data_IF_602790119832
#
_entry.id   IF_602790119832
#
_cell.length_a   1.000
_cell.length_b   1.000
_cell.length_c   1.000
_cell.angle_alpha   90.00
_cell.angle_beta   90.00
_cell.angle_gamma   90.00
#
_symmetry.space_group_name_H-M   'P 1'
#
loop_
_entity.id
_entity.type
_entity.pdbx_description
1 polymer ?
#
# COMPACT_ATOMS: atom_id res chain seq x y z
N UNK A 1 -16.07 -3.54 -10.86
CA UNK A 1 -14.81 -3.51 -11.62
C UNK A 1 -13.91 -2.89 -10.94
N UNK A 2 -12.97 -3.93 -10.16
CA UNK A 2 -11.92 -3.22 -9.05
C UNK A 2 -11.08 -2.30 -10.01
N UNK A 3 -10.61 -0.79 -9.28
CA UNK A 3 -9.82 0.19 -10.08
C UNK A 3 -8.54 -0.13 -10.32
N UNK A 4 -7.89 -0.27 -11.51
CA UNK A 4 -6.60 -0.52 -11.89
C UNK A 4 -5.26 -0.06 -11.19
N UNK A 5 -4.64 -0.91 -10.90
CA UNK A 5 -3.38 -0.41 -9.80
C UNK A 5 -2.53 0.29 -11.10
N UNK A 6 -1.99 1.64 -10.43
CA UNK A 6 -1.26 2.99 -11.21
C UNK A 6 0.13 2.79 -10.22
N UNK A 7 1.74 3.09 -11.18
CA UNK A 7 2.73 2.92 -10.45
C UNK A 7 2.40 4.41 -9.39
N UNK A 8 3.46 4.37 -8.38
CA UNK A 8 3.14 5.92 -6.96
C UNK A 8 3.05 6.75 -8.13
N UNK A 9 4.06 7.25 -9.26
CA UNK A 9 4.22 8.17 -10.00
C UNK A 9 3.62 8.74 -10.80
N UNK A 10 2.68 8.13 -11.22
CA UNK A 10 1.33 8.11 -11.69
C UNK A 10 -0.27 9.28 -10.93
N UNK A 11 0.22 8.55 -9.41
CA UNK A 11 -0.68 9.71 -8.75
C UNK A 11 0.27 10.81 -8.48
N UNK A 12 -0.38 12.38 -8.36
CA UNK A 12 0.25 13.57 -8.40
C UNK A 12 1.03 13.41 -7.09
N UNK A 13 2.35 13.39 -6.96
CA UNK A 13 3.12 13.37 -5.98
C UNK A 13 2.68 14.41 -4.70
N UNK A 14 2.37 15.18 -5.08
CA UNK A 14 1.23 15.73 -4.02
C UNK A 14 0.01 15.42 -3.13
N UNK A 15 -0.42 14.52 -3.76
CA UNK A 15 -1.59 14.14 -3.46
C UNK A 15 -1.45 12.76 -2.63
N UNK A 16 -0.07 12.15 -2.41
CA UNK A 16 0.45 11.35 -1.96
C UNK A 16 1.34 11.71 -0.40
N UNK A 17 1.91 12.80 -0.93
CA UNK A 17 2.62 13.47 -0.20
C UNK A 17 2.25 14.36 1.08
N UNK A 18 0.93 14.86 0.71
CA UNK A 18 0.13 15.38 2.29
C UNK A 18 -0.82 14.05 2.57
N UNK A 19 -1.40 12.77 2.07
CA UNK A 19 -1.45 11.64 2.33
C UNK A 19 -1.24 11.00 3.64
N UNK A 20 -2.44 10.92 4.83
CA UNK A 20 -2.19 10.65 6.21
C UNK A 20 -1.76 8.80 6.24
N UNK A 21 -0.59 8.47 6.39
CA UNK A 21 -0.54 6.76 6.75
C UNK A 21 -1.37 6.64 7.77
N UNK A 22 -1.71 5.64 8.35
CA UNK A 22 -2.61 5.24 9.09
C UNK A 22 -2.39 3.45 9.65
N UNK A 23 -2.33 2.60 8.53
CA UNK A 23 -1.73 1.47 8.76
C UNK A 23 -0.78 0.90 7.92
N UNK A 24 0.43 -0.30 8.26
CA UNK A 24 1.27 -0.77 7.94
C UNK A 24 0.76 -2.23 7.73
N UNK A 25 0.73 -3.10 6.85
CA UNK A 25 0.86 -4.84 6.34
C UNK A 25 2.54 -4.85 6.49
N UNK A 26 3.07 -5.59 6.92
CA UNK A 26 4.45 -6.17 7.14
C UNK A 26 3.84 -7.70 6.57
N UNK A 27 4.64 -7.82 5.43
CA UNK A 27 4.65 -9.44 4.98
C UNK A 27 5.98 -9.94 4.41
N UNK A 28 6.13 -11.05 4.81
CA UNK A 28 7.49 -11.66 4.34
C UNK A 28 7.30 -12.56 3.33
N UNK A 29 7.81 -11.93 1.94
CA UNK A 29 7.76 -13.41 0.77
C UNK A 29 9.23 -13.72 0.16
N UNK A 30 9.28 -14.83 0.16
CA UNK A 30 10.28 -15.10 -0.89
C UNK A 30 10.29 -15.22 -2.05
N UNK A 31 11.67 -14.44 -2.45
CA UNK A 31 11.76 -14.18 -4.34
C UNK A 31 12.28 -15.49 -5.05
N UNK A 32 12.25 -15.52 -6.34
CA UNK A 32 12.56 -16.66 -7.06
C UNK A 32 14.53 -16.27 -6.65
N UNK A 33 15.06 -15.58 -6.21
CA UNK A 33 16.41 -15.66 -5.80
C UNK A 33 16.80 -15.95 -4.39
N UNK A 34 15.57 -16.57 -4.05
CA UNK A 34 16.07 -17.79 -2.50
C UNK A 34 15.65 -16.64 -1.37
N UNK A 35 16.17 -15.66 -1.23
CA UNK A 35 16.15 -14.44 -0.66
C UNK A 35 14.43 -13.83 0.06
N UNK A 36 14.65 -13.92 1.31
CA UNK A 36 13.38 -13.57 2.29
C UNK A 36 13.30 -12.01 2.04
N UNK A 37 12.18 -11.26 1.63
CA UNK A 37 12.09 -9.75 1.72
C UNK A 37 10.76 -9.66 2.46
N UNK A 38 11.12 -8.54 3.47
CA UNK A 38 10.22 -7.72 4.11
C UNK A 38 9.31 -6.75 3.20
N UNK A 39 7.72 -6.42 2.77
CA UNK A 39 7.38 -5.58 2.54
C UNK A 39 6.61 -5.11 3.44
N UNK A 40 6.30 -3.62 3.26
CA UNK A 40 5.36 -3.15 3.85
C UNK A 40 4.49 -2.44 3.08
N UNK A 41 3.09 -3.08 3.20
CA UNK A 41 2.05 -2.46 2.37
C UNK A 41 2.06 -1.49 3.32
N UNK A 42 1.39 0.07 2.67
CA UNK A 42 0.72 0.79 3.42
C UNK A 42 -0.30 1.99 3.26
N UNK A 43 -1.52 1.56 4.13
CA UNK A 43 -2.66 2.57 3.92
C UNK A 43 -2.84 4.11 4.28
N UNK A 44 -3.34 4.77 3.12
CA UNK A 44 -3.17 6.15 3.43
C UNK A 44 -4.67 6.79 2.69
N UNK A 45 -4.57 7.92 3.58
CA UNK A 45 -5.82 8.14 3.19
C UNK A 45 -5.34 9.91 3.05
N UNK A 46 -5.80 10.38 1.62
CA UNK A 46 -5.72 11.69 1.19
C UNK A 46 -6.19 12.53 1.52
N UNK A 47 -5.83 14.02 1.30
CA UNK A 47 -6.53 15.02 2.17
C UNK A 47 -7.69 15.46 1.63
N UNK A 48 -8.36 14.67 0.20
CA UNK A 48 -9.47 15.26 -0.60
C UNK A 48 -10.43 13.32 0.13
N UNK A 49 -9.92 12.84 1.09
CA UNK A 49 -10.80 11.63 1.46
C UNK A 49 -10.59 10.46 0.69
N UNK A 50 -9.84 10.32 -0.50
CA UNK A 50 -9.65 9.01 -1.00
C UNK A 50 -8.93 7.78 -0.30
N UNK A 51 -8.84 6.97 -0.62
CA UNK A 51 -8.20 5.95 0.02
C UNK A 51 -7.21 5.54 -0.33
N UNK A 52 -5.94 5.15 -0.63
CA UNK A 52 -4.65 4.00 -1.15
C UNK A 52 -4.18 3.08 -0.12
N UNK A 53 -3.80 1.79 -0.84
CA UNK A 53 -3.19 1.12 -0.23
C UNK A 53 -1.85 1.22 -1.57
N UNK A 54 -0.63 1.69 -0.82
CA UNK A 54 0.35 1.62 -1.35
C UNK A 54 1.17 0.10 -1.04
N UNK A 55 1.31 -0.78 -2.13
CA UNK A 55 2.15 -2.13 -2.07
C UNK A 55 3.15 -1.63 -2.31
N UNK A 56 3.94 -2.29 -1.12
CA UNK A 56 5.77 -1.85 -1.54
C UNK A 56 6.23 -3.36 -2.23
N UNK A 57 7.03 -3.01 -3.15
CA UNK A 57 8.00 -3.71 -3.77
C UNK A 57 9.44 -3.91 -4.01
N UNK A 58 10.46 -5.24 -3.84
CA UNK A 58 11.40 -4.70 -3.34
C UNK A 58 12.11 -3.90 -4.47
N UNK A 59 12.68 -3.10 -4.21
CA UNK A 59 13.57 -2.00 -5.08
C UNK A 59 14.69 -2.72 -5.42
N UNK A 60 15.04 -3.56 -5.02
CA UNK A 60 16.41 -4.53 -5.72
C UNK A 60 16.64 -5.03 -6.38
N UNK A 61 14.78 -5.64 -6.74
CA UNK A 61 14.26 -6.74 -8.06
C UNK A 61 13.71 -5.54 -8.89
N UNK A 62 14.19 -4.13 -9.34
CA UNK A 62 13.66 -3.13 -9.81
C UNK A 62 12.08 -2.93 -9.66
N UNK A 63 11.55 -4.03 -8.50
CA UNK A 63 10.97 -3.05 -8.05
C UNK A 63 9.96 -1.94 -8.14
N UNK A 64 8.96 -1.14 -8.07
CA UNK A 64 8.28 0.03 -7.86
C UNK A 64 6.90 -0.21 -7.08
N UNK A 65 7.02 1.07 -6.33
CA UNK A 65 5.76 0.99 -5.17
C UNK A 65 4.77 1.62 -6.47
N UNK A 66 3.65 0.80 -5.76
CA UNK A 66 2.17 0.61 -6.80
C UNK A 66 1.08 1.33 -6.23
N UNK A 67 0.38 2.10 -6.08
CA UNK A 67 -1.09 2.92 -5.56
C UNK A 67 -2.45 2.42 -5.63
N UNK A 68 -2.88 1.55 -5.20
CA UNK A 68 -4.11 1.12 -5.56
C UNK A 68 -5.70 1.81 -4.56
N UNK A 69 -6.29 2.51 -5.55
CA UNK A 69 -7.42 3.22 -4.91
C UNK A 69 -8.40 2.06 -4.18
N UNK A 70 -8.72 2.49 -2.84
CA UNK A 70 -9.52 1.27 -2.46
C UNK A 70 -10.68 2.19 -1.63
N UNK A 71 -12.09 1.78 -1.74
CA UNK A 71 -13.26 2.04 -1.01
C UNK A 71 -13.20 1.92 0.25
N UNK A 72 -13.92 2.59 1.43
CA UNK A 72 -14.17 2.35 2.60
C UNK A 72 -14.25 0.90 3.09
N UNK A 73 -15.53 0.60 2.25
CA UNK A 73 -15.67 -1.17 2.87
C UNK A 73 -14.33 -2.10 2.33
N UNK A 74 -13.67 -1.40 1.07
CA UNK A 74 -12.25 -2.55 1.27
C UNK A 74 -10.96 -2.38 2.21
N UNK A 75 -10.96 -0.76 3.02
CA UNK A 75 -10.42 -0.86 3.91
C UNK A 75 -10.84 -1.39 5.11
N UNK A 76 -11.73 -1.38 5.64
CA UNK A 76 -12.38 -2.39 6.70
C UNK A 76 -12.52 -3.33 6.37
N UNK A 77 -12.16 -4.33 5.18
CA UNK A 77 -12.13 -5.74 4.96
C UNK A 77 -10.66 -6.00 4.90
N UNK A 78 -9.52 -4.68 4.59
CA UNK A 78 -8.11 -5.26 4.72
C UNK A 78 -7.24 -5.09 6.11
N UNK A 79 -8.34 -4.05 6.72
CA UNK A 79 -7.94 -3.74 8.44
C UNK A 79 -8.55 -5.38 9.03
N UNK A 80 -9.51 -5.93 8.94
CA UNK A 80 -9.66 -7.17 9.69
C UNK A 80 -8.88 -8.32 8.98
N UNK A 81 -8.52 -8.43 8.09
CA UNK A 81 -7.65 -9.70 7.65
C UNK A 81 -6.33 -9.70 8.45
N UNK A 82 -5.74 -8.50 8.90
CA UNK A 82 -4.60 -8.21 9.96
C UNK A 82 -4.97 -7.69 11.17
N UNK A 83 -5.70 -7.59 11.98
CA UNK A 83 -6.04 -6.55 13.27
C UNK A 83 -4.61 -6.01 13.79
N UNK A 84 -3.57 -6.09 13.07
CA UNK A 84 -2.12 -6.36 13.96
C UNK A 84 -1.38 -4.78 13.21
N UNK A 85 -2.18 -4.02 12.47
CA UNK A 85 -1.70 -3.43 11.60
C UNK A 85 -2.16 -1.86 11.59
N UNK A 86 -2.49 -1.48 12.72
CA UNK A 86 -3.27 -0.10 13.23
C UNK A 86 -2.05 0.58 13.83
N UNK A 87 -1.20 1.69 13.02
CA UNK A 87 -0.34 2.37 13.77
C UNK A 87 -1.20 3.31 15.14
N UNK A 88 -0.67 3.71 16.27
CA UNK A 88 -1.34 4.18 17.48
C UNK A 88 -0.29 5.90 17.26
#
# INVERSE_FOLDING_TARGET
>A
MAPKAKPLRHLRARDIAEAVHFATRVSYKRWPTGVWFELRDRMVRTADGQFYLIEDHPIKLDGHEVARPYSLASVFAWLHDCPQQIEL
#
